data_IF_994685892065
#
_entry.id   IF_994685892065
#
_cell.length_a   1.000
_cell.length_b   1.000
_cell.length_c   1.000
_cell.angle_alpha   90.00
_cell.angle_beta   90.00
_cell.angle_gamma   90.00
#
_symmetry.space_group_name_H-M   'P 1'
#
loop_
_entity.id
_entity.type
_entity.pdbx_description
1 polymer ?
#
# COMPACT_ATOMS: atom_id res chain seq x y z
N UNK A 1 14.17 -18.35 23.94
CA UNK A 1 12.36 -17.62 24.40
C UNK A 1 12.84 -16.53 24.11
N UNK A 2 11.29 -15.42 23.38
CA UNK A 2 11.26 -14.33 23.50
C UNK A 2 10.85 -13.95 23.99
N UNK A 3 11.60 -12.50 24.86
CA UNK A 3 10.48 -11.15 25.62
C UNK A 3 9.97 -10.27 24.98
N UNK A 4 9.09 -10.17 24.76
CA UNK A 4 8.31 -8.83 24.03
C UNK A 4 7.75 -7.90 25.60
N UNK A 5 8.17 -6.98 25.44
CA UNK A 5 7.76 -5.83 26.54
C UNK A 5 6.66 -4.71 25.77
N UNK A 6 5.77 -4.47 26.05
CA UNK A 6 4.65 -3.54 25.17
C UNK A 6 4.40 -2.96 26.17
N UNK A 7 4.45 -1.71 26.24
CA UNK A 7 4.54 -0.48 27.21
C UNK A 7 2.84 -0.20 27.35
N UNK A 8 2.59 -0.32 28.63
CA UNK A 8 0.87 0.48 28.41
C UNK A 8 1.12 1.82 27.90
N UNK A 9 -0.51 2.23 27.23
CA UNK A 9 -1.07 3.43 26.53
C UNK A 9 -0.05 3.68 25.20
N UNK A 10 0.90 2.49 24.89
CA UNK A 10 1.70 3.04 23.70
C UNK A 10 0.51 2.80 22.46
N UNK A 11 1.29 3.06 20.71
CA UNK A 11 0.24 2.48 20.30
C UNK A 11 -0.02 0.69 19.97
N UNK A 12 1.16 -0.04 20.33
CA UNK A 12 0.58 -1.53 20.34
C UNK A 12 -0.37 -1.90 21.45
N UNK A 13 -0.24 -0.90 21.98
CA UNK A 13 -1.29 -1.48 23.80
C UNK A 13 -1.95 -0.24 24.17
N UNK A 14 -3.24 0.39 23.02
CA UNK A 14 -3.54 1.30 23.45
C UNK A 14 -4.68 0.97 24.48
N UNK A 15 -5.26 1.55 24.90
CA UNK A 15 -6.58 2.00 25.78
C UNK A 15 -7.75 2.01 25.88
N UNK A 16 -8.88 1.92 26.23
CA UNK A 16 -10.20 2.40 25.62
C UNK A 16 -10.42 3.63 25.96
N UNK A 17 -11.25 4.72 25.36
CA UNK A 17 -11.52 4.23 24.12
C UNK A 17 -10.96 4.62 22.27
N UNK A 18 -9.57 4.17 22.80
CA UNK A 18 -8.61 4.64 21.95
C UNK A 18 -8.98 3.90 20.48
N UNK A 19 -8.90 4.79 19.47
CA UNK A 19 -9.06 3.95 18.12
C UNK A 19 -8.23 2.64 17.79
N UNK A 20 -8.62 1.90 17.45
CA UNK A 20 -7.51 0.62 16.87
C UNK A 20 -7.63 0.03 15.66
N UNK A 21 -8.44 0.13 14.71
CA UNK A 21 -8.73 -0.10 13.39
C UNK A 21 -7.53 0.48 13.07
N UNK A 22 -7.12 -0.38 11.78
CA UNK A 22 -5.94 -0.48 10.73
C UNK A 22 -4.83 -1.33 11.15
N UNK A 23 -4.84 -1.80 13.07
CA UNK A 23 -3.85 -2.27 13.30
C UNK A 23 -3.29 -3.21 12.96
N UNK A 24 -4.29 -4.52 12.17
CA UNK A 24 -3.93 -5.48 11.67
C UNK A 24 -3.07 -5.20 10.03
N UNK A 25 -3.27 -4.14 9.93
CA UNK A 25 -3.50 -3.85 8.23
C UNK A 25 -2.40 -2.89 8.28
N UNK A 26 -1.77 -1.96 9.41
CA UNK A 26 -0.63 -0.84 8.78
C UNK A 26 0.43 -0.80 10.00
N UNK A 27 -0.41 -0.88 11.16
CA UNK A 27 0.52 -0.92 12.42
C UNK A 27 1.81 -2.21 12.38
N UNK A 28 0.49 -3.30 12.08
CA UNK A 28 1.93 -4.89 11.81
C UNK A 28 3.03 -4.63 10.45
N UNK A 29 2.42 -4.21 9.45
CA UNK A 29 3.52 -3.90 8.72
C UNK A 29 4.43 -2.61 9.08
N UNK A 30 4.15 -1.63 9.74
CA UNK A 30 5.45 -0.96 10.24
C UNK A 30 6.04 -1.62 11.26
N UNK A 31 5.56 -2.53 12.27
CA UNK A 31 6.42 -3.36 12.99
C UNK A 31 7.33 -4.54 12.23
N UNK A 32 6.83 -4.84 11.37
CA UNK A 32 7.39 -6.17 10.84
C UNK A 32 8.82 -5.28 10.06
N UNK A 33 8.52 -4.32 9.05
CA UNK A 33 9.73 -3.47 8.61
C UNK A 33 10.81 -3.21 9.49
N UNK A 34 10.14 -2.52 10.64
CA UNK A 34 11.19 -2.11 11.62
C UNK A 34 12.36 -3.50 12.32
N UNK A 35 11.62 -4.24 12.15
CA UNK A 35 12.42 -5.83 12.99
C UNK A 35 13.01 -6.24 11.43
N UNK A 36 12.79 -6.36 10.05
CA UNK A 36 13.87 -7.03 9.19
C UNK A 36 15.02 -5.50 9.31
N UNK A 37 14.40 -4.18 9.20
CA UNK A 37 15.64 -3.25 9.23
C UNK A 37 16.43 -3.65 10.58
N UNK A 38 16.05 -3.33 11.68
CA UNK A 38 16.93 -3.86 12.56
C UNK A 38 17.48 -5.17 12.59
N UNK A 39 17.34 -6.13 12.33
CA UNK A 39 17.73 -7.57 11.94
C UNK A 39 19.12 -7.74 11.11
N UNK A 40 18.49 -6.81 9.72
CA UNK A 40 19.54 -6.50 8.72
C UNK A 40 19.05 -7.66 7.90
N UNK A 41 17.99 -8.38 7.68
CA UNK A 41 18.12 -9.43 7.13
C UNK A 41 17.41 -9.16 6.15
N UNK A 42 16.74 -7.88 5.70
CA UNK A 42 16.07 -7.32 4.54
C UNK A 42 15.85 -6.47 4.10
N UNK A 43 15.71 -5.13 3.31
CA UNK A 43 15.57 -3.64 3.04
C UNK A 43 13.90 -3.80 3.32
N UNK A 44 13.25 -3.14 3.42
CA UNK A 44 11.92 -2.78 3.75
C UNK A 44 11.26 -2.90 2.73
N UNK A 45 9.87 -3.47 2.77
CA UNK A 45 8.60 -3.52 1.84
C UNK A 45 7.82 -2.79 1.83
N UNK A 46 6.56 -2.44 0.47
CA UNK A 46 5.88 -1.44 0.72
C UNK A 46 5.62 -0.80 2.29
N UNK A 47 4.98 -1.60 3.32
CA UNK A 47 5.02 -1.24 4.75
C UNK A 47 3.97 -1.00 5.15
N UNK A 48 2.46 -1.01 3.79
CA UNK A 48 1.66 -0.66 3.64
C UNK A 48 0.35 -2.00 3.02
N UNK A 49 -0.84 -2.25 3.42
CA UNK A 49 -1.44 -3.34 2.60
C UNK A 49 -2.61 -2.28 1.43
N UNK A 50 -2.48 -1.16 1.69
CA UNK A 50 -3.24 0.00 0.94
C UNK A 50 -4.87 -0.38 0.52
N UNK A 51 -5.68 0.06 2.04
CA UNK A 51 -6.64 -0.47 2.32
C UNK A 51 -7.55 0.38 1.30
N UNK A 52 -8.42 -0.12 0.22
CA UNK A 52 -9.14 0.61 -0.68
C UNK A 52 -10.33 -0.11 -0.59
N UNK A 53 -11.34 0.94 -0.09
CA UNK A 53 -12.99 0.62 -0.13
C UNK A 53 -14.02 1.76 -0.70
N UNK A 54 -14.73 0.33 -1.25
CA UNK A 54 -15.97 1.97 -1.59
C UNK A 54 -17.54 1.32 -1.39
N UNK A 55 -18.41 2.19 -1.49
CA UNK A 55 -20.07 1.93 -1.36
C UNK A 55 -21.03 2.91 -1.71
N UNK A 56 -22.18 2.79 -1.76
CA UNK A 56 -23.79 3.29 -1.43
C UNK A 56 -24.10 2.35 -0.49
N UNK A 57 -25.87 3.02 -0.56
CA UNK A 57 -27.00 2.19 0.28
C UNK A 57 -27.24 0.32 -0.36
N UNK A 58 -26.11 0.41 -1.68
CA UNK A 58 -26.46 -1.24 -2.24
C UNK A 58 -25.50 -2.16 -2.34
N UNK A 59 -24.05 -0.94 -2.62
CA UNK A 59 -22.66 -2.08 -1.91
C UNK A 59 -21.57 -1.65 -1.55
N UNK A 60 -21.07 -2.72 -1.25
CA UNK A 60 -19.64 -2.69 -0.16
C UNK A 60 -18.23 -3.56 -0.82
N UNK A 61 -17.69 -2.46 -1.31
CA UNK A 61 -16.03 -3.20 -1.37
C UNK A 61 -15.00 -3.21 -0.36
N UNK A 62 -14.41 -4.20 -0.38
CA UNK A 62 -13.16 -4.11 0.30
C UNK A 62 -12.04 -4.68 -0.05
N UNK A 63 -10.77 -3.96 -0.92
CA UNK A 63 -9.71 -4.59 -0.96
C UNK A 63 -8.38 -4.00 -0.33
N UNK A 64 -7.20 -5.01 0.07
CA UNK A 64 -5.93 -4.57 -0.07
C UNK A 64 -4.99 -5.04 -1.54
N UNK A 65 -4.23 -3.89 -2.02
CA UNK A 65 -3.43 -3.88 -2.68
C UNK A 65 -2.05 -4.15 -2.36
N UNK A 66 -1.74 -4.60 -3.47
CA UNK A 66 -0.12 -5.59 -3.61
C UNK A 66 0.56 -4.06 -3.90
N UNK A 67 2.09 -4.13 -3.53
CA UNK A 67 3.22 -3.44 -3.80
C UNK A 67 4.40 -4.09 -4.12
N UNK A 68 5.65 -3.49 -3.88
CA UNK A 68 7.22 -3.96 -3.83
C UNK A 68 7.49 -4.29 -2.39
N UNK A 69 8.18 -5.57 -2.57
CA UNK A 69 9.09 -6.01 -1.60
C UNK A 69 10.58 -5.70 -1.21
N UNK A 70 10.77 -5.69 -0.40
CA UNK A 70 12.49 -5.10 -0.31
C UNK A 70 13.24 -6.43 -0.23
N UNK A 71 14.35 -5.80 -0.83
CA UNK A 71 15.56 -6.61 -1.19
C UNK A 71 16.21 -6.99 -0.47
N UNK A 72 17.20 -8.28 -0.15
CA UNK A 72 18.22 -9.05 0.54
C UNK A 72 19.50 -8.93 0.31
N UNK A 73 20.21 -9.60 0.69
CA UNK A 73 21.60 -9.76 0.34
C UNK A 73 22.09 -10.46 -0.44
N UNK A 74 20.76 -11.45 -1.11
CA UNK A 74 21.40 -12.04 -2.00
C UNK A 74 20.10 -12.17 -3.53
N UNK A 75 19.18 -11.42 -3.15
CA UNK A 75 17.88 -11.44 -3.89
C UNK A 75 17.46 -10.31 -4.05
N UNK A 76 16.87 -9.95 -4.96
CA UNK A 76 15.78 -8.96 -5.68
C UNK A 76 14.56 -8.99 -5.12
N UNK A 77 13.91 -7.73 -4.59
CA UNK A 77 12.66 -7.51 -4.46
C UNK A 77 11.51 -7.94 -5.55
N UNK A 78 10.28 -8.42 -5.39
CA UNK A 78 9.01 -8.87 -5.85
C UNK A 78 8.40 -7.77 -6.27
N UNK A 79 8.07 -7.76 -7.74
CA UNK A 79 7.15 -6.61 -8.15
C UNK A 79 5.45 -7.35 -7.89
N UNK A 80 4.80 -6.09 -7.41
CA UNK A 80 3.40 -6.35 -6.93
C UNK A 80 3.08 -7.55 -6.44
N UNK A 81 3.54 -8.29 -5.25
CA UNK A 81 3.36 -9.02 -4.67
C UNK A 81 2.57 -8.32 -3.08
N UNK A 82 1.83 -9.40 -2.56
CA UNK A 82 1.65 -9.00 -1.12
C UNK A 82 2.62 -9.65 -0.17
N UNK A 83 2.66 -8.70 0.98
CA UNK A 83 3.93 -8.56 1.81
C UNK A 83 3.62 -8.93 2.70
N UNK A 84 4.65 -9.78 3.76
CA UNK A 84 4.56 -9.78 5.19
C UNK A 84 2.93 -10.38 5.87
N UNK A 85 2.30 -8.79 6.16
CA UNK A 85 1.00 -9.50 7.11
C UNK A 85 0.02 -9.47 5.81
N UNK A 86 -0.06 -9.69 4.41
CA UNK A 86 -0.79 -9.73 3.47
C UNK A 86 -0.67 -11.23 2.52
N UNK A 87 -1.71 -11.47 2.62
CA UNK A 87 -2.11 -13.02 1.70
C UNK A 87 -3.17 -13.49 1.20
N UNK A 88 -3.57 -11.89 0.49
CA UNK A 88 -4.82 -12.42 -0.30
C UNK A 88 -4.67 -12.27 -1.65
N UNK A 89 -6.09 -12.71 -2.53
CA UNK A 89 -5.72 -12.82 -4.25
C UNK A 89 -6.36 -11.92 -4.80
N UNK A 90 -5.96 -11.53 -5.56
CA UNK A 90 -6.45 -9.66 -5.96
C UNK A 90 -8.18 -10.97 -6.60
N UNK A 91 -9.13 -9.76 -6.32
CA UNK A 91 -10.53 -9.77 -7.36
C UNK A 91 -10.39 -9.94 -8.40
N UNK A 92 -10.86 -10.99 -9.13
CA UNK A 92 -10.61 -10.90 -10.80
C UNK A 92 -11.51 -9.96 -11.25
N UNK A 93 -10.26 -8.81 -12.37
CA UNK A 93 -11.11 -7.65 -13.24
C UNK A 93 -12.38 -7.87 -13.34
N UNK A 94 -13.00 -9.08 -14.25
CA UNK A 94 -14.22 -9.48 -14.81
C UNK A 94 -14.98 -9.73 -13.95
N UNK A 95 -14.72 -10.07 -12.41
CA UNK A 95 -16.13 -10.09 -11.49
C UNK A 95 -16.42 -8.65 -10.70
N UNK A 96 -15.27 -7.85 -10.35
CA UNK A 96 -14.92 -6.82 -9.82
C UNK A 96 -16.10 -6.23 -10.77
N UNK A 97 -15.76 -5.75 -11.94
CA UNK A 97 -16.75 -4.78 -12.87
C UNK A 97 -18.23 -5.30 -13.07
N UNK A 98 -18.16 -6.97 -12.93
CA UNK A 98 -19.63 -7.80 -12.96
C UNK A 98 -20.49 -7.29 -12.03
N UNK A 99 -19.90 -7.15 -10.56
CA UNK A 99 -20.56 -7.36 -9.42
C UNK A 99 -20.65 -5.50 -8.93
N UNK A 100 -19.97 -4.67 -9.01
CA UNK A 100 -19.55 -3.18 -8.78
C UNK A 100 -19.61 -2.41 -9.99
N UNK A 101 -20.81 -1.40 -10.26
CA UNK A 101 -20.38 -0.36 -10.73
C UNK A 101 -19.28 0.45 -11.26
N UNK A 102 -18.31 -0.18 -11.42
CA UNK A 102 -17.02 0.48 -11.35
C UNK A 102 -16.44 -0.29 -12.77
N UNK A 103 -15.63 0.29 -13.44
CA UNK A 103 -14.85 0.05 -14.39
C UNK A 103 -12.98 -0.35 -14.01
N UNK A 104 -12.20 -1.59 -14.13
CA UNK A 104 -11.07 -1.13 -14.18
C UNK A 104 -10.17 -0.41 -14.88
N UNK A 105 -9.76 0.65 -15.50
CA UNK A 105 -9.13 1.48 -16.25
C UNK A 105 -7.59 0.50 -16.54
N UNK A 106 -6.86 0.61 -15.72
CA UNK A 106 -5.59 -0.15 -14.99
C UNK A 106 -5.58 -1.08 -13.89
N UNK A 107 -4.78 -2.11 -14.35
CA UNK A 107 -4.40 -2.58 -13.14
C UNK A 107 -2.78 -3.16 -13.43
N UNK A 108 -1.47 -2.67 -13.13
CA UNK A 108 -0.19 -3.20 -13.58
C UNK A 108 0.79 -2.51 -13.00
N UNK A 109 2.29 -2.87 -12.97
CA UNK A 109 3.50 -2.96 -12.08
C UNK A 109 3.69 -0.99 -11.97
N UNK A 110 3.93 -0.54 -11.39
CA UNK A 110 4.39 0.37 -11.50
C UNK A 110 6.07 0.98 -11.87
N UNK A 111 6.80 0.85 -12.53
CA UNK A 111 8.46 0.69 -12.58
C UNK A 111 8.81 1.88 -12.43
N UNK A 112 9.88 1.40 -12.21
CA UNK A 112 11.00 2.59 -11.50
C UNK A 112 10.57 2.95 -9.83
N UNK A 113 10.02 2.34 -9.52
CA UNK A 113 9.29 2.70 -7.95
C UNK A 113 9.88 1.59 -7.21
N UNK A 114 10.27 1.12 -7.30
CA UNK A 114 11.76 -0.28 -6.07
C UNK A 114 12.73 0.63 -5.77
N UNK A 115 13.49 0.76 -4.79
CA UNK A 115 14.58 0.98 -4.30
C UNK A 115 15.93 0.59 -5.24
N UNK A 116 16.75 1.34 -5.67
CA UNK A 116 17.48 0.99 -6.35
C UNK A 116 19.09 0.40 -5.47
N UNK A 117 20.02 -0.93 -5.94
CA UNK A 117 20.96 -1.26 -4.62
C UNK A 117 21.45 -2.43 -5.87
N UNK A 118 22.58 -3.08 -5.07
CA UNK A 118 23.11 -4.61 -5.87
C UNK A 118 21.92 -5.55 -6.07
N UNK A 119 20.69 -4.98 -5.15
CA UNK A 119 20.15 -6.23 -5.59
C UNK A 119 18.83 -4.98 -4.92
N UNK A 120 17.62 -5.12 -6.68
CA UNK A 120 16.94 -4.19 -6.20
C UNK A 120 15.50 -4.27 -5.47
N UNK A 121 15.08 -2.96 -5.13
CA UNK A 121 13.53 -3.75 -4.10
C UNK A 121 12.14 -3.91 -5.44
N UNK A 122 11.48 -4.31 -5.37
CA UNK A 122 9.91 -4.59 -6.02
C UNK A 122 9.03 -2.99 -6.47
N UNK A 123 9.12 -3.54 -7.53
CA UNK A 123 7.70 -2.29 -8.10
C UNK A 123 6.67 -2.42 -7.23
N UNK A 124 6.09 -1.18 -7.03
CA UNK A 124 4.23 -1.13 -6.48
C UNK A 124 3.72 -1.70 -7.95
N UNK A 125 2.22 -1.13 -8.03
CA UNK A 125 1.30 -1.09 -8.70
C UNK A 125 0.49 0.32 -8.96
N UNK A 126 -0.09 0.64 -10.23
CA UNK A 126 -0.45 1.53 -10.52
C UNK A 126 -2.36 1.12 -10.61
N UNK A 127 -3.08 0.74 -10.17
CA UNK A 127 -4.47 0.54 -9.93
C UNK A 127 -5.57 1.80 -10.40
N UNK A 128 -6.03 2.09 -11.40
CA UNK A 128 -7.32 2.83 -11.55
C UNK A 128 -8.75 2.37 -11.60
N UNK A 129 -9.57 3.34 -10.93
CA UNK A 129 -10.89 2.57 -10.82
C UNK A 129 -11.92 3.76 -11.46
N UNK A 130 -12.24 3.32 -12.34
CA UNK A 130 -13.47 4.52 -12.52
C UNK A 130 -14.69 3.98 -12.11
N UNK A 131 -15.56 4.91 -11.77
CA UNK A 131 -16.81 4.70 -10.95
C UNK A 131 -18.09 5.07 -12.09
N UNK A 132 -18.97 4.37 -12.00
CA UNK A 132 -20.16 4.45 -12.74
C UNK A 132 -21.36 4.65 -12.16
N UNK A 133 -21.10 4.95 -10.88
CA UNK A 133 -22.40 5.48 -9.87
C UNK A 133 -21.68 6.22 -8.82
N UNK A 134 -22.96 7.16 -8.42
CA UNK A 134 -22.17 7.83 -7.01
C UNK A 134 -21.63 6.95 -6.01
N UNK A 135 -20.76 7.17 -5.35
CA UNK A 135 -19.93 6.26 -4.41
C UNK A 135 -19.35 7.32 -3.02
N UNK A 136 -19.06 6.44 -1.80
CA UNK A 136 -18.61 6.95 -1.16
C UNK A 136 -16.85 5.92 -1.36
N UNK A 137 -15.89 6.41 -1.59
CA UNK A 137 -14.23 6.00 -1.39
C UNK A 137 -13.96 6.16 -0.29
N UNK A 138 -12.64 5.42 0.32
CA UNK A 138 -11.98 5.30 1.59
C UNK A 138 -10.35 4.56 0.94
N UNK A 139 -9.77 5.45 1.40
CA UNK A 139 -7.83 4.51 1.70
C UNK A 139 -7.37 4.84 2.91
N UNK A 140 -6.97 4.17 3.37
CA UNK A 140 -6.35 3.51 4.52
C UNK A 140 -4.95 3.01 4.13
N UNK A 141 -3.57 3.77 3.97
CA UNK A 141 -2.58 3.63 3.71
C UNK A 141 -1.73 4.03 4.29
N UNK A 142 -0.27 3.66 4.21
CA UNK A 142 1.39 4.43 4.76
C UNK A 142 2.13 4.59 4.02
N UNK A 143 2.82 5.59 4.13
CA UNK A 143 3.63 5.29 2.92
C UNK A 143 3.60 6.54 2.01
N UNK A 144 2.96 7.37 1.98
CA UNK A 144 2.56 8.17 1.31
C UNK A 144 3.75 9.60 0.96
N UNK A 145 4.28 9.86 2.56
CA UNK A 145 4.84 11.11 2.74
C UNK A 145 6.60 10.49 2.89
N UNK A 146 6.50 9.29 4.15
CA UNK A 146 8.06 8.86 4.35
C UNK A 146 8.11 7.62 3.58
N UNK A 147 9.72 7.92 3.03
CA UNK A 147 9.58 5.92 2.09
C UNK A 147 9.59 4.91 2.63
N UNK A 148 9.82 3.46 2.02
CA UNK A 148 10.44 2.36 2.68
C UNK A 148 11.79 2.50 2.18
N UNK A 149 12.54 1.96 3.76
CA UNK A 149 13.78 2.30 4.10
C UNK A 149 15.07 1.17 2.55
N UNK A 150 15.72 1.66 1.84
CA UNK A 150 16.67 0.38 2.09
C UNK A 150 17.98 -0.30 2.67
N UNK A 151 18.48 -0.93 2.34
CA UNK A 151 19.54 -1.59 3.41
C UNK A 151 20.70 -1.69 2.88
N UNK A 152 22.08 -1.46 3.95
CA UNK A 152 23.00 -1.75 3.55
C UNK A 152 23.72 -0.56 2.51
N UNK A 153 23.33 0.34 1.96
CA UNK A 153 23.54 1.19 0.97
C UNK A 153 22.81 1.36 -0.18
N UNK A 154 21.61 0.48 0.03
CA UNK A 154 20.65 0.33 -1.02
C UNK A 154 19.56 1.89 -0.58
N UNK A 155 18.98 1.81 -1.94
CA UNK A 155 18.06 2.96 -2.10
C UNK A 155 16.75 2.95 -1.26
N UNK A 156 15.60 3.92 -1.29
CA UNK A 156 14.48 3.81 -0.50
C UNK A 156 13.50 3.41 -1.50
N UNK A 157 12.64 2.91 -1.46
CA UNK A 157 11.32 2.19 -2.65
C UNK A 157 10.75 3.68 -2.34
N UNK A 158 10.19 4.27 -3.80
CA UNK A 158 9.33 5.27 -4.17
C UNK A 158 7.95 5.70 -3.04
N UNK A 159 7.73 6.63 -2.61
CA UNK A 159 6.49 6.75 -1.76
C UNK A 159 4.96 6.28 -2.73
N UNK A 160 4.15 6.03 -2.12
CA UNK A 160 2.86 5.80 -2.70
C UNK A 160 2.19 7.04 -3.36
N UNK A 161 1.34 7.28 -4.37
CA UNK A 161 0.36 8.12 -4.31
C UNK A 161 -1.01 7.78 -4.42
N UNK A 162 -1.67 8.91 -3.53
CA UNK A 162 -3.21 8.57 -4.32
C UNK A 162 -3.98 10.11 -5.03
N UNK A 163 -4.71 9.70 -5.72
CA UNK A 163 -5.12 11.06 -6.25
C UNK A 163 -6.83 10.60 -7.18
N UNK A 164 -7.43 11.59 -7.19
CA UNK A 164 -8.84 11.64 -8.13
C UNK A 164 -8.78 12.22 -9.10
N UNK A 165 -9.20 11.80 -9.82
CA UNK A 165 -9.34 12.47 -11.68
C UNK A 165 -10.83 12.74 -11.73
N UNK A 166 -11.33 13.96 -11.56
CA UNK A 166 -12.25 14.51 -11.50
C UNK A 166 -13.00 14.64 -12.98
N UNK A 167 -14.32 14.46 -13.41
CA UNK A 167 -14.45 14.43 -15.00
C UNK A 167 -14.56 16.19 -15.39
N UNK A 168 -14.05 16.98 -14.53
CA UNK A 168 -13.58 18.24 -14.93
C UNK A 168 -12.29 18.44 -14.87
N UNK A 169 -11.49 17.23 -15.53
CA UNK A 169 -10.35 17.64 -15.55
C UNK A 169 -9.62 17.46 -14.30
N UNK A 170 -10.13 18.25 -13.42
CA UNK A 170 -8.80 18.67 -11.68
C UNK A 170 -9.01 17.59 -11.36
N UNK A 171 -7.47 17.27 -11.16
CA UNK A 171 -6.48 16.21 -9.64
C UNK A 171 -6.65 16.53 -8.31
N UNK A 172 -7.50 16.23 -7.58
CA UNK A 172 -7.41 16.00 -6.17
C UNK A 172 -6.54 14.52 -5.97
N UNK A 173 -5.38 15.65 -5.34
CA UNK A 173 -4.42 14.46 -4.47
C UNK A 173 -5.18 14.47 -3.22
N UNK A 174 -4.84 12.65 -2.47
CA UNK A 174 -5.01 12.59 -1.32
C UNK A 174 -3.82 11.96 -0.42
N UNK A 175 -4.07 11.92 1.18
CA UNK A 175 -2.92 11.79 1.73
C UNK A 175 -3.32 10.27 2.02
N UNK A 176 -2.14 9.86 2.85
CA UNK A 176 -2.20 8.27 3.29
C UNK A 176 -3.98 7.62 3.76
N UNK A 177 -4.49 8.53 4.29
CA UNK A 177 -6.01 8.30 4.43
C UNK A 177 -7.09 9.28 4.24
N UNK A 178 -7.83 9.00 3.31
CA UNK A 178 -9.26 10.01 2.50
C UNK A 178 -10.33 9.15 3.08
N UNK A 179 -11.51 9.77 2.80
CA UNK A 179 -12.92 9.45 2.64
C UNK A 179 -13.21 10.66 1.55
N UNK A 180 -13.69 9.89 0.12
CA UNK A 180 -14.09 11.63 -0.86
C UNK A 180 -15.69 10.48 -1.70
N UNK A 181 -16.44 11.68 -1.75
CA UNK A 181 -17.54 11.35 -2.55
C UNK A 181 -17.34 10.88 -4.19
N UNK A 182 -17.41 10.25 -5.18
CA UNK A 182 -16.77 9.73 -5.97
C UNK A 182 -18.08 10.08 -7.39
N UNK A 183 -17.88 10.65 -8.24
CA UNK A 183 -19.50 10.79 -8.82
C UNK A 183 -19.25 10.21 -10.23
N UNK A 184 -20.52 9.63 -10.88
CA UNK A 184 -20.06 8.89 -11.97
C UNK A 184 -18.78 9.57 -13.12
N UNK A 185 -17.65 8.63 -13.62
CA UNK A 185 -17.49 9.10 -14.62
C UNK A 185 -15.98 9.64 -13.63
N UNK A 186 -16.00 9.66 -12.56
CA UNK A 186 -14.75 10.11 -11.51
C UNK A 186 -13.85 8.69 -11.52
N UNK A 187 -11.96 8.74 -11.40
CA UNK A 187 -11.51 7.82 -11.24
C UNK A 187 -10.03 7.71 -10.29
N UNK A 188 -10.70 6.98 -9.43
CA UNK A 188 -9.65 7.02 -8.29
C UNK A 188 -8.06 6.02 -8.48
N UNK A 189 -7.03 7.02 -8.18
CA UNK A 189 -6.31 6.64 -8.71
C UNK A 189 -5.18 6.11 -7.33
N UNK A 190 -4.74 5.00 -7.31
CA UNK A 190 -3.86 4.58 -6.64
C UNK A 190 -2.44 4.14 -6.78
N UNK A 191 -1.04 4.56 -6.85
CA UNK A 191 0.03 3.93 -6.83
C UNK A 191 0.47 3.39 -5.63
N UNK A 192 0.76 1.97 -5.23
CA UNK A 192 1.25 1.96 -3.98
C UNK A 192 3.18 1.89 -4.23
N UNK A 193 3.18 1.60 -3.39
CA UNK A 193 5.05 2.03 -2.72
C UNK A 193 5.61 0.75 -3.26
N UNK A 194 6.82 0.89 -3.38
CA UNK A 194 8.05 0.08 -4.09
C UNK A 194 8.72 -0.22 -2.97
N UNK A 195 9.59 -1.36 -2.94
CA UNK A 195 10.27 -1.76 -1.71
C UNK A 195 11.39 -1.23 -1.83
N UNK A 196 12.29 -1.35 -0.65
CA UNK A 196 13.59 -1.09 -0.51
C UNK A 196 14.93 -1.56 -1.37
N UNK A 197 15.54 -0.81 -2.32
CA UNK A 197 16.79 -2.07 -2.63
C UNK A 197 17.91 -2.01 -1.50
N UNK A 198 18.87 -2.87 -1.52
CA UNK A 198 20.01 -3.55 -0.90
C UNK A 198 21.55 -3.39 -1.54
N UNK A 199 22.44 -2.78 -0.65
CA UNK A 199 23.74 -2.58 -1.25
C UNK A 199 23.94 -1.54 -2.05
N UNK A 200 25.05 -0.71 -1.99
CA UNK A 200 25.32 0.38 -2.97
C UNK A 200 25.49 -0.49 -4.46
N UNK A 201 25.06 0.72 -5.18
CA UNK A 201 25.55 0.45 -6.98
C UNK A 201 27.27 0.24 -6.44
N UNK A 202 27.49 -0.28 -7.94
CA UNK A 202 29.27 -0.53 -7.85
C UNK A 202 29.29 1.03 -8.93
#
# INVERSE_FOLDING_TARGET
PLEIIIPSGCMLNPSYPAAVVAGNVETSQAITNALYEASGVMASSQGTMNNFTFGNERYQYYETICGGSGAGATFDGTDAVQCHMTNSRLTDPEVLEWRFPVLLESFGIRTDSGGIGNHHGGNGVNRRIRFLEPMTAGILSGHRVVPVYGLNGGGNGAVGRNYIERTDGTVEKLGSTATRQMQEGDVFVIETPGGGGYGSLP
#
